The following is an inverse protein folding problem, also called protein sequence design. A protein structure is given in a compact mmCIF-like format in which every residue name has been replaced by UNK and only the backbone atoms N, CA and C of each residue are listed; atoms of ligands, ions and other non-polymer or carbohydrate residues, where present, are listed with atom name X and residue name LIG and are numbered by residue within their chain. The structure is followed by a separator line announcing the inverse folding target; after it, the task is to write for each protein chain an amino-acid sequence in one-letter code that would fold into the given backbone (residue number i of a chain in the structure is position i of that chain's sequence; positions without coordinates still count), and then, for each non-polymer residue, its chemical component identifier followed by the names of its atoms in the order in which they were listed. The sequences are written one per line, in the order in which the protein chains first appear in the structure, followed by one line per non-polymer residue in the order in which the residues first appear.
data_IF_648680985033
#
_entry.id   IF_648680985033
#
_cell.length_a   1.000
_cell.length_b   1.000
_cell.length_c   1.000
_cell.angle_alpha   90.00
_cell.angle_beta   90.00
_cell.angle_gamma   90.00
#
_symmetry.space_group_name_H-M   'P 1'
#
loop_
_entity.id
_entity.type
_entity.pdbx_description
1 polymer ?
#
# COMPACT_ATOMS: atom_id res chain seq x y z
N UNK A 1 -21.17 -56.12 -18.05
CA UNK A 1 -21.14 -56.23 -16.90
C UNK A 1 -19.47 -55.17 -16.66
N UNK A 2 -19.48 -53.96 -16.98
CA UNK A 2 -17.91 -53.37 -17.17
C UNK A 2 -18.45 -52.10 -16.90
N UNK A 3 -18.77 -51.86 -15.39
CA UNK A 3 -18.59 -50.32 -15.18
C UNK A 3 -17.57 -49.83 -14.51
N UNK A 4 -16.46 -50.21 -15.87
CA UNK A 4 -14.88 -49.63 -15.37
C UNK A 4 -14.73 -47.89 -15.46
N UNK A 5 -14.75 -47.44 -13.87
CA UNK A 5 -13.58 -46.35 -14.13
C UNK A 5 -14.13 -45.14 -14.07
N UNK A 6 -15.08 -44.77 -13.52
CA UNK A 6 -15.80 -43.00 -13.72
C UNK A 6 -15.70 -42.63 -12.46
N UNK A 7 -14.36 -43.40 -12.09
CA UNK A 7 -14.12 -42.64 -10.14
C UNK A 7 -13.07 -41.93 -10.20
N UNK A 8 -12.33 -42.01 -11.27
CA UNK A 8 -11.06 -41.49 -11.01
C UNK A 8 -10.93 -39.69 -11.74
N UNK A 9 -11.60 -39.08 -12.36
CA UNK A 9 -11.57 -38.24 -13.07
C UNK A 9 -12.70 -36.95 -12.02
N UNK A 10 -13.89 -37.44 -11.64
CA UNK A 10 -14.39 -36.72 -10.53
C UNK A 10 -14.06 -36.33 -9.12
N UNK A 11 -12.85 -36.52 -8.99
CA UNK A 11 -12.66 -36.83 -7.53
C UNK A 11 -11.72 -34.72 -6.96
N UNK A 12 -11.69 -34.49 -7.64
CA UNK A 12 -10.60 -33.00 -7.38
C UNK A 12 -10.74 -31.76 -7.57
N UNK A 13 -12.17 -31.84 -7.84
CA UNK A 13 -12.59 -30.78 -7.63
C UNK A 13 -12.58 -29.73 -6.91
N UNK A 14 -13.15 -30.58 -5.80
CA UNK A 14 -13.37 -29.88 -4.83
C UNK A 14 -12.12 -29.78 -3.63
N UNK A 15 -11.24 -29.97 -3.86
CA UNK A 15 -9.50 -29.48 -3.45
C UNK A 15 -9.27 -27.60 -3.85
N UNK A 16 -8.32 -27.22 -3.21
CA UNK A 16 -8.07 -26.29 -4.10
C UNK A 16 -7.19 -27.08 -5.09
N UNK A 17 -6.29 -27.99 -4.73
CA UNK A 17 -5.52 -28.03 -5.64
C UNK A 17 -5.90 -29.08 -7.28
N UNK A 18 -6.56 -29.28 -6.92
CA UNK A 18 -7.23 -29.78 -8.19
C UNK A 18 -7.87 -29.05 -9.23
N UNK A 19 -8.61 -27.62 -8.56
CA UNK A 19 -9.43 -26.36 -8.88
C UNK A 19 -7.84 -25.87 -9.67
N UNK A 20 -6.90 -26.07 -9.15
CA UNK A 20 -6.02 -25.47 -9.87
C UNK A 20 -4.89 -26.50 -11.05
N UNK A 21 -5.57 -27.46 -11.10
CA UNK A 21 -5.24 -28.73 -11.53
C UNK A 21 -3.87 -29.18 -11.56
N UNK A 22 -3.37 -28.73 -10.30
CA UNK A 22 -1.66 -29.52 -9.65
C UNK A 22 -2.13 -30.60 -8.90
N UNK A 23 -1.04 -31.50 -8.70
CA UNK A 23 -1.05 -32.28 -7.54
C UNK A 23 -1.10 -31.39 -6.39
N UNK A 24 -1.54 -31.85 -5.03
CA UNK A 24 -1.19 -31.45 -3.56
C UNK A 24 -0.12 -31.13 -3.09
N UNK A 25 0.94 -31.61 -3.81
CA UNK A 25 2.64 -31.43 -3.47
C UNK A 25 2.91 -30.05 -4.39
N UNK A 26 2.63 -30.03 -5.91
CA UNK A 26 2.80 -28.76 -6.47
C UNK A 26 1.93 -27.41 -6.20
N UNK A 27 0.78 -27.83 -5.74
CA UNK A 27 0.32 -26.66 -4.88
C UNK A 27 0.59 -26.57 -3.75
N UNK A 28 1.34 -27.28 -3.02
CA UNK A 28 2.15 -26.90 -1.88
C UNK A 28 3.16 -26.00 -1.93
N UNK A 29 3.57 -26.30 -3.46
CA UNK A 29 5.04 -25.43 -3.12
C UNK A 29 4.77 -24.01 -4.04
N UNK A 30 3.65 -24.30 -4.50
CA UNK A 30 3.39 -22.94 -5.44
C UNK A 30 2.62 -21.45 -4.38
N UNK A 31 1.95 -22.18 -3.37
CA UNK A 31 1.46 -21.15 -2.54
C UNK A 31 2.62 -21.16 -1.03
N UNK A 32 3.51 -21.72 -1.22
CA UNK A 32 4.44 -21.41 -0.67
C UNK A 32 5.13 -19.72 -0.09
N UNK A 33 4.73 -19.72 1.02
CA UNK A 33 5.12 -18.01 1.51
C UNK A 33 6.83 -18.05 1.31
N UNK A 34 7.10 -16.76 0.78
CA UNK A 34 8.43 -16.43 0.18
C UNK A 34 8.97 -15.43 0.91
N UNK A 35 10.13 -14.91 0.24
CA UNK A 35 10.90 -13.41 0.43
C UNK A 35 10.14 -12.52 -0.27
N UNK A 36 9.63 -12.73 -1.05
CA UNK A 36 8.61 -11.82 -2.35
C UNK A 36 7.52 -11.52 -1.42
N UNK A 37 6.92 -12.39 -0.98
CA UNK A 37 5.80 -12.17 -0.53
C UNK A 37 5.83 -11.30 1.32
N UNK A 38 6.54 -11.70 1.65
CA UNK A 38 6.90 -10.45 2.88
C UNK A 38 7.67 -9.38 2.57
N UNK A 39 8.31 -9.09 1.42
CA UNK A 39 8.35 -8.06 0.88
C UNK A 39 7.52 -7.03 0.50
N UNK A 40 6.45 -7.90 -0.48
CA UNK A 40 5.48 -7.25 -0.55
C UNK A 40 4.26 -6.48 0.45
N UNK A 41 4.61 -7.75 1.72
CA UNK A 41 3.59 -7.25 3.22
C UNK A 41 4.12 -5.62 3.18
N UNK A 42 5.74 -5.93 3.89
CA UNK A 42 6.03 -4.89 4.28
C UNK A 42 5.96 -3.58 3.57
N UNK A 43 6.24 -3.79 2.37
CA UNK A 43 5.85 -2.57 1.38
C UNK A 43 3.90 -1.76 1.58
N UNK A 44 3.63 -2.94 1.48
CA UNK A 44 2.19 -2.45 1.94
C UNK A 44 1.78 -1.93 3.58
N UNK A 45 2.20 -2.20 4.75
CA UNK A 45 2.52 -1.32 5.62
C UNK A 45 3.46 -0.20 5.35
N UNK A 46 4.01 -0.24 4.52
CA UNK A 46 5.22 0.97 4.41
C UNK A 46 3.90 2.30 3.41
N UNK A 47 3.43 1.98 2.46
CA UNK A 47 2.20 2.67 1.93
C UNK A 47 1.34 3.06 2.76
N UNK A 48 0.60 2.14 3.55
CA UNK A 48 -0.29 2.91 4.94
C UNK A 48 0.55 3.68 5.79
N UNK A 49 1.36 3.40 6.16
CA UNK A 49 1.97 4.46 7.02
C UNK A 49 2.42 5.81 6.61
N UNK A 50 2.59 5.35 4.93
CA UNK A 50 3.06 6.73 4.28
C UNK A 50 2.57 7.97 3.70
N UNK A 51 1.04 7.66 4.08
CA UNK A 51 -0.40 7.73 3.44
C UNK A 51 -0.65 9.20 4.53
N UNK A 52 -0.08 9.73 5.30
CA UNK A 52 -0.23 10.78 6.51
C UNK A 52 -0.31 9.92 8.02
N UNK A 53 -0.29 9.45 7.74
CA UNK A 53 -0.48 7.92 8.89
C UNK A 53 0.90 8.55 10.16
N UNK A 54 2.01 9.07 9.95
CA UNK A 54 2.79 9.77 10.35
C UNK A 54 2.54 11.11 11.04
N UNK A 55 1.83 12.00 10.56
CA UNK A 55 1.06 13.13 10.90
C UNK A 55 -0.37 12.93 11.21
N UNK A 56 -0.31 12.08 11.48
CA UNK A 56 -1.94 11.41 12.15
C UNK A 56 -1.49 12.35 13.87
N UNK A 57 -0.95 12.04 14.59
CA UNK A 57 -0.90 11.99 16.18
C UNK A 57 -1.14 14.11 16.12
N UNK A 58 -0.52 14.94 14.87
CA UNK A 58 -0.66 16.34 15.03
C UNK A 58 -2.15 16.25 14.98
N UNK A 59 -2.56 15.48 13.47
CA UNK A 59 -4.02 16.18 13.32
C UNK A 59 -4.87 15.42 14.34
N UNK A 60 -4.84 14.38 14.84
CA UNK A 60 -5.47 14.44 16.35
C UNK A 60 -5.95 15.24 17.00
N UNK A 61 -4.23 16.00 17.81
CA UNK A 61 -3.98 16.89 18.51
C UNK A 61 -4.92 18.36 17.74
N UNK A 62 -4.67 18.20 16.94
CA UNK A 62 -6.03 19.64 16.33
C UNK A 62 -7.67 19.37 16.03
N UNK A 63 -7.72 18.30 15.96
CA UNK A 63 -9.11 18.04 15.59
C UNK A 63 -10.03 17.45 16.81
N UNK A 64 -9.24 16.89 17.83
CA UNK A 64 -10.06 16.44 18.90
C UNK A 64 -9.75 14.74 19.03
N UNK A 65 -8.97 13.91 20.46
CA UNK A 65 -9.60 12.68 20.41
C UNK A 65 -10.66 12.16 19.89
N UNK A 66 -11.46 12.75 20.39
CA UNK A 66 -12.96 12.09 20.94
C UNK A 66 -13.16 12.34 19.31
N UNK A 67 -13.07 12.84 18.84
CA UNK A 67 -13.73 13.11 17.09
C UNK A 67 -12.88 11.83 16.29
N UNK A 68 -11.87 11.71 16.51
CA UNK A 68 -10.70 10.46 15.48
C UNK A 68 -11.47 9.50 16.11
N UNK A 69 -11.71 9.07 17.59
CA UNK A 69 -11.97 7.31 17.76
C UNK A 69 -12.97 7.37 17.12
N UNK A 70 -14.02 7.76 17.37
CA UNK A 70 -15.58 7.82 16.96
C UNK A 70 -15.34 7.99 15.04
N UNK A 71 -14.62 8.65 14.13
CA UNK A 71 -14.51 8.50 12.73
C UNK A 71 -13.37 7.02 12.31
N UNK A 72 -12.75 6.83 13.39
CA UNK A 72 -11.90 5.07 13.66
C UNK A 72 -12.97 4.25 13.69
N UNK A 73 -14.03 4.18 14.42
CA UNK A 73 -14.83 3.07 14.75
C UNK A 73 -15.69 3.00 13.51
N UNK A 74 -16.24 4.21 12.42
CA UNK A 74 -16.71 3.92 11.67
C UNK A 74 -16.41 3.92 10.44
N UNK A 75 -14.95 4.22 10.32
CA UNK A 75 -13.82 4.26 9.36
C UNK A 75 -13.40 2.68 8.81
N UNK A 76 -12.86 2.16 10.08
CA UNK A 76 -12.20 1.11 10.00
C UNK A 76 -13.24 -0.08 9.24
N UNK A 77 -14.42 -0.57 9.61
CA UNK A 77 -15.32 -1.16 9.12
C UNK A 77 -15.64 -0.73 7.71
N UNK A 78 -16.00 0.50 7.35
CA UNK A 78 -15.72 0.65 5.39
C UNK A 78 -14.61 0.28 5.11
N UNK A 79 -13.43 0.52 5.32
CA UNK A 79 -12.51 0.07 5.04
C UNK A 79 -11.92 -1.38 4.59
N UNK A 80 -12.25 -1.99 5.79
CA UNK A 80 -12.20 -3.46 5.80
C UNK A 80 -13.49 -4.08 4.82
N UNK A 81 -14.57 -3.45 4.80
CA UNK A 81 -15.60 -4.48 3.88
C UNK A 81 -15.09 -4.00 2.09
N UNK A 82 -14.17 -2.58 1.95
CA UNK A 82 -13.84 -2.00 0.95
C UNK A 82 -12.56 -3.04 -0.03
N UNK A 83 -11.64 -3.27 1.25
CA UNK A 83 -10.53 -3.80 0.95
C UNK A 83 -10.66 -5.55 1.24
N UNK A 84 -11.49 -6.07 1.62
CA UNK A 84 -12.10 -7.42 1.53
C UNK A 84 -13.13 -7.61 0.22
N UNK A 85 -13.44 -6.33 -0.29
CA UNK A 85 -14.32 -6.57 -1.68
C UNK A 85 -13.08 -6.53 -2.75
N UNK A 86 -12.11 -5.73 -2.39
CA UNK A 86 -10.68 -5.77 -3.36
C UNK A 86 -9.99 -6.86 -3.88
N UNK A 87 -9.71 -7.57 -3.05
CA UNK A 87 -9.06 -8.89 -2.71
C UNK A 87 -9.80 -10.02 -3.47
N UNK A 88 -11.15 -9.86 -2.68
CA UNK A 88 -12.03 -11.09 -3.37
C UNK A 88 -12.50 -11.21 -4.65
N UNK A 89 -12.41 -9.65 -5.36
CA UNK A 89 -13.01 -9.70 -6.62
C UNK A 89 -11.48 -10.28 -7.62
N UNK A 90 -10.19 -9.63 -7.06
CA UNK A 90 -8.79 -10.11 -7.71
C UNK A 90 -8.60 -11.65 -7.67
N UNK A 91 -8.97 -12.41 -6.51
CA UNK A 91 -9.20 -14.01 -6.26
C UNK A 91 -9.81 -14.75 -6.97
N UNK A 92 -11.06 -14.40 -7.41
CA UNK A 92 -12.37 -15.15 -8.19
C UNK A 92 -11.69 -14.37 -9.74
N UNK A 93 -11.29 -13.78 -9.99
CA UNK A 93 -10.26 -13.49 -11.43
C UNK A 93 -10.29 -14.65 -12.38
N UNK A 94 -10.46 -15.70 -13.25
CA UNK A 94 -9.65 -16.39 -13.94
C UNK A 94 -8.78 -15.79 -14.63
N UNK A 95 -8.04 -15.13 -14.78
CA UNK A 95 -6.69 -14.59 -15.46
C UNK A 95 -6.44 -13.51 -14.57
N UNK A 96 -4.77 -14.37 -14.18
CA UNK A 96 -4.49 -13.14 -13.37
C UNK A 96 -3.57 -11.92 -14.54
N UNK A 97 -4.66 -11.00 -14.22
CA UNK A 97 -4.89 -9.83 -14.68
C UNK A 97 -4.33 -8.49 -13.87
N UNK A 98 -4.57 -7.30 -14.49
CA UNK A 98 -4.38 -6.00 -14.02
C UNK A 98 -5.88 -6.03 -13.37
N UNK A 99 -6.30 -4.98 -12.59
CA UNK A 99 -6.92 -4.93 -11.61
C UNK A 99 -8.32 -3.97 -12.64
N UNK A 100 -7.71 -3.15 -13.37
CA UNK A 100 -8.99 -2.66 -14.37
C UNK A 100 -9.15 -3.83 -15.23
N UNK A 101 -8.72 -4.78 -15.56
CA UNK A 101 -9.05 -5.91 -16.25
C UNK A 101 -9.70 -6.65 -15.87
N UNK A 102 -10.09 -7.10 -14.81
CA UNK A 102 -10.86 -7.69 -13.75
C UNK A 102 -11.56 -7.09 -13.83
N UNK A 103 -12.00 -5.62 -12.93
CA UNK A 103 -13.18 -4.90 -13.13
C UNK A 103 -13.92 -4.98 -14.19
N UNK A 104 -13.31 -4.74 -15.73
CA UNK A 104 -13.77 -4.50 -16.91
C UNK A 104 -14.58 -6.03 -17.67
N UNK A 105 -14.12 -7.15 -16.76
CA UNK A 105 -14.57 -8.37 -16.82
C UNK A 105 -16.09 -8.54 -16.47
N UNK A 106 -16.34 -8.12 -15.02
CA UNK A 106 -17.40 -7.90 -14.10
C UNK A 106 -18.64 -7.05 -14.16
N UNK A 107 -17.86 -5.65 -14.41
CA UNK A 107 -19.01 -4.63 -14.77
C UNK A 107 -19.12 -3.91 -16.86
N UNK A 108 -18.39 -4.97 -17.44
CA UNK A 108 -18.63 -4.82 -19.01
C UNK A 108 -17.41 -3.97 -19.24
N UNK A 109 -17.63 -4.36 -20.74
CA UNK A 109 -16.25 -2.98 -21.54
C UNK A 109 -16.10 -1.21 -21.31
N UNK A 110 -17.42 -0.80 -21.47
CA UNK A 110 -17.24 0.22 -21.57
C UNK A 110 -16.99 1.10 -20.21
N UNK A 111 -18.22 0.51 -18.47
CA UNK A 111 -17.40 0.53 -17.53
C UNK A 111 -16.08 0.13 -16.77
N UNK A 112 -15.74 -0.80 -17.69
CA UNK A 112 -13.80 -1.42 -17.61
C UNK A 112 -12.74 0.02 -18.13
N UNK A 113 -13.37 0.53 -19.20
CA UNK A 113 -12.39 1.56 -19.97
C UNK A 113 -12.64 3.15 -19.27
N UNK A 114 -13.36 3.17 -18.49
CA UNK A 114 -13.78 4.21 -17.53
C UNK A 114 -13.52 4.55 -16.36
N UNK A 115 -13.78 2.82 -15.45
CA UNK A 115 -12.88 3.07 -14.38
C UNK A 115 -11.68 2.54 -14.53
N UNK A 116 -10.41 2.71 -15.68
CA UNK A 116 -9.21 2.41 -15.84
C UNK A 116 -8.87 3.70 -15.76
N UNK A 117 -9.84 5.08 -17.12
CA UNK A 117 -9.49 5.48 -16.91
C UNK A 117 -9.39 6.55 -15.95
N UNK A 118 -10.42 6.47 -14.96
CA UNK A 118 -10.15 7.01 -13.79
C UNK A 118 -8.64 6.39 -12.82
N UNK A 119 -8.76 5.21 -13.03
CA UNK A 119 -7.48 4.90 -12.29
C UNK A 119 -5.98 5.34 -12.74
N UNK A 120 -6.00 5.07 -13.98
CA UNK A 120 -4.89 5.53 -14.32
C UNK A 120 -4.50 7.33 -14.08
N UNK A 121 -5.57 8.40 -14.18
CA UNK A 121 -5.21 9.59 -13.68
C UNK A 121 -4.80 9.81 -12.29
N UNK A 122 -5.66 8.68 -11.06
CA UNK A 122 -5.70 8.68 -9.82
C UNK A 122 -3.93 8.33 -9.87
N UNK A 123 -3.62 7.18 -10.21
CA UNK A 123 -2.24 7.20 -10.61
C UNK A 123 -1.12 8.44 -11.05
N UNK A 124 -1.47 9.19 -11.88
CA UNK A 124 -0.80 9.94 -12.63
C UNK A 124 -0.56 11.14 -11.09
N UNK A 125 -2.12 11.58 -10.76
CA UNK A 125 -2.04 12.44 -9.59
C UNK A 125 -1.04 12.56 -8.41
N UNK A 126 -1.24 10.75 -8.10
CA UNK A 126 -0.38 10.61 -6.71
C UNK A 126 0.86 10.23 -6.77
N UNK A 127 1.53 10.21 -8.50
CA UNK A 127 3.09 10.39 -8.75
C UNK A 127 3.59 11.83 -8.80
N UNK A 128 2.80 12.89 -9.34
CA UNK A 128 3.09 13.95 -9.15
C UNK A 128 2.52 14.44 -7.48
N UNK A 129 1.94 13.97 -6.71
CA UNK A 129 2.08 14.39 -5.46
C UNK A 129 2.96 13.86 -4.63
N UNK A 130 3.77 12.72 -5.00
CA UNK A 130 4.67 12.11 -4.15
C UNK A 130 5.55 12.74 -4.43
N UNK A 131 6.19 13.03 -5.68
CA UNK A 131 7.35 13.90 -6.50
C UNK A 131 7.45 14.98 -5.48
N UNK A 132 6.57 15.82 -5.54
CA UNK A 132 6.49 17.15 -5.19
C UNK A 132 7.08 17.14 -3.59
N UNK A 133 5.91 16.56 -3.05
CA UNK A 133 6.15 16.10 -1.89
C UNK A 133 7.78 16.14 -1.54
N UNK A 134 8.62 14.85 -1.80
CA UNK A 134 10.16 14.68 -1.74
C UNK A 134 10.99 15.60 -2.63
N UNK A 135 10.23 16.31 -3.71
CA UNK A 135 11.35 17.94 -4.19
C UNK A 135 11.42 18.87 -2.91
N UNK A 136 10.05 19.33 -2.22
CA UNK A 136 9.94 20.30 -1.02
C UNK A 136 10.47 19.36 0.41
N UNK A 137 10.58 18.58 0.78
CA UNK A 137 11.04 18.10 1.79
C UNK A 137 12.40 17.84 1.47
N UNK A 138 13.16 17.37 0.14
CA UNK A 138 14.41 17.36 0.54
C UNK A 138 15.12 18.31 0.71
N UNK A 139 14.40 19.72 -0.53
CA UNK A 139 14.85 20.79 -0.03
C UNK A 139 15.04 21.78 0.95
N UNK A 140 13.73 21.74 1.90
CA UNK A 140 13.80 22.13 3.51
C UNK A 140 14.68 21.63 4.17
N UNK A 141 15.01 20.62 3.84
CA UNK A 141 15.88 19.68 4.49
C UNK A 141 17.20 20.09 4.43
N UNK A 142 17.76 20.21 3.13
CA UNK A 142 19.28 21.15 1.99
C UNK A 142 19.15 21.99 2.72
N UNK A 143 18.33 22.73 2.90
CA UNK A 143 18.35 24.13 3.37
C UNK A 143 18.59 24.50 4.92
N UNK A 144 17.86 23.64 5.94
CA UNK A 144 17.94 23.65 7.63
C UNK A 144 19.02 22.98 7.78
N UNK A 145 20.05 22.23 7.29
CA UNK A 145 21.36 21.77 7.34
C UNK A 145 22.10 22.64 6.74
N UNK A 146 22.35 23.84 6.42
CA UNK A 146 23.06 24.93 5.76
C UNK A 146 23.75 24.52 4.30
N UNK A 147 23.12 23.35 3.92
CA UNK A 147 24.19 22.85 2.68
C UNK A 147 23.53 23.96 1.24
N UNK A 148 22.24 24.49 1.19
CA UNK A 148 22.32 25.71 0.32
C UNK A 148 21.97 26.83 1.02
N UNK A 149 22.05 27.98 0.32
CA UNK A 149 21.70 29.09 0.99
C UNK A 149 20.32 29.64 0.70
N UNK A 150 19.24 29.01 -0.56
CA UNK A 150 18.49 28.94 -0.69
C UNK A 150 17.42 27.69 -1.01
N UNK A 151 15.97 27.88 -1.42
CA UNK A 151 15.34 26.78 -1.78
C UNK A 151 15.40 25.80 -3.04
N UNK A 152 16.06 24.94 -3.03
CA UNK A 152 16.30 24.25 -4.81
C UNK A 152 14.77 23.52 -4.98
N UNK A 153 13.95 23.69 -4.15
CA UNK A 153 12.17 23.22 -4.67
C UNK A 153 11.87 24.46 -5.51
N UNK A 154 12.66 26.11 -5.69
CA UNK A 154 12.42 27.22 -6.82
C UNK A 154 12.62 26.88 -8.24
N UNK A 155 13.85 25.90 -8.61
CA UNK A 155 14.52 25.13 -9.37
C UNK A 155 13.78 24.52 -9.97
N UNK A 156 13.35 23.88 -11.14
CA UNK A 156 11.87 23.11 -12.07
C UNK A 156 13.13 21.91 -12.10
N UNK A 157 14.16 22.14 -12.66
CA UNK A 157 15.35 21.13 -12.88
C UNK A 157 16.03 20.28 -11.25
N UNK A 158 15.89 21.00 -10.40
CA UNK A 158 15.87 20.26 -9.09
C UNK A 158 15.01 19.36 -9.34
N UNK A 159 13.09 19.43 -9.03
CA UNK A 159 12.18 18.50 -9.01
C UNK A 159 12.45 17.38 -9.99
N UNK A 160 13.20 18.21 -11.32
CA UNK A 160 13.07 16.69 -12.74
C UNK A 160 14.08 15.87 -12.57
N UNK A 161 14.90 16.07 -12.01
CA UNK A 161 16.74 15.44 -11.68
C UNK A 161 16.02 14.26 -10.14
N UNK A 162 15.22 14.38 -9.23
CA UNK A 162 15.17 13.75 -8.49
C UNK A 162 13.90 12.74 -8.45
N UNK A 163 12.38 13.28 -9.83
CA UNK A 163 12.10 12.16 -10.44
C UNK A 163 12.88 11.51 -11.26
N UNK A 164 13.62 11.74 -11.77
CA UNK A 164 14.51 10.76 -12.97
C UNK A 164 15.01 9.77 -12.10
N UNK A 165 16.07 9.66 -10.90
CA UNK A 165 16.31 9.31 -10.01
C UNK A 165 15.44 8.04 -9.27
N UNK A 166 14.18 8.61 -8.76
CA UNK A 166 12.92 8.01 -8.51
C UNK A 166 12.84 6.97 -9.42
N UNK A 167 12.43 7.18 -11.09
CA UNK A 167 12.05 6.46 -11.66
C UNK A 167 13.20 5.26 -11.79
N UNK A 168 14.56 5.96 -11.88
CA UNK A 168 15.58 5.40 -12.00
C UNK A 168 15.91 3.69 -11.07
N UNK A 169 15.45 4.08 -9.69
CA UNK A 169 15.30 2.88 -8.95
C UNK A 169 14.10 2.29 -8.91
N UNK A 170 12.56 2.70 -9.04
CA UNK A 170 11.79 2.19 -9.18
C UNK A 170 11.86 1.32 -10.82
N UNK A 171 12.74 1.42 -12.06
CA UNK A 171 12.83 0.46 -13.05
C UNK A 171 13.34 -0.49 -12.76
N UNK A 172 14.08 -0.74 -11.39
CA UNK A 172 14.95 -1.97 -11.03
C UNK A 172 14.22 -2.71 -10.64
N UNK A 173 14.83 -3.57 -10.30
CA UNK A 173 14.29 -5.47 -10.09
C UNK A 173 13.88 -5.27 -8.70
N UNK A 174 12.03 -5.73 -8.47
CA UNK A 174 11.86 -6.00 -6.95
C UNK A 174 12.63 -6.10 -5.89
N UNK A 175 13.58 -7.16 -5.88
CA UNK A 175 14.45 -7.15 -4.99
C UNK A 175 15.12 -6.24 -4.21
N UNK A 176 15.62 -5.09 -5.41
CA UNK A 176 16.32 -3.87 -4.47
C UNK A 176 15.05 -2.94 -4.34
N UNK A 177 13.95 -3.16 -4.87
CA UNK A 177 12.66 -1.86 -4.34
C UNK A 177 12.47 -2.59 -3.35
N UNK A 178 12.26 -3.54 -2.71
CA UNK A 178 11.47 -4.10 -1.47
C UNK A 178 13.11 -3.98 -0.13
N UNK A 179 14.38 -3.92 -0.41
CA UNK A 179 15.55 -3.68 0.19
C UNK A 179 15.17 -2.30 0.79
N UNK A 180 15.07 -1.71 -0.02
CA UNK A 180 14.88 -0.37 0.24
C UNK A 180 14.08 0.47 1.00
N UNK A 181 12.88 -0.29 0.31
CA UNK A 181 11.61 -0.04 0.86
C UNK A 181 11.52 -0.31 2.12
N UNK A 182 11.83 -1.84 2.76
CA UNK A 182 11.90 -2.16 3.93
C UNK A 182 12.99 -1.39 5.44
N UNK A 183 13.70 -0.86 4.75
CA UNK A 183 14.79 -0.13 5.65
C UNK A 183 14.01 1.35 5.96
N UNK A 184 13.35 1.93 4.87
CA UNK A 184 12.84 3.10 5.21
C UNK A 184 11.46 2.62 6.26
N UNK A 185 10.98 2.05 5.63
CA UNK A 185 9.39 1.45 6.55
C UNK A 185 10.52 1.18 7.90
N UNK A 186 10.79 0.34 8.41
CA UNK A 186 11.74 0.17 9.64
C UNK A 186 12.40 1.31 10.38
N UNK A 187 12.48 2.27 9.88
CA UNK A 187 13.38 3.48 9.88
C UNK A 187 12.08 4.31 10.02
N UNK A 188 11.21 4.58 9.51
CA UNK A 188 10.31 5.31 10.02
C UNK A 188 9.41 4.81 11.51
N UNK A 189 8.83 3.41 11.32
CA UNK A 189 8.26 2.89 12.76
C UNK A 189 9.33 3.23 13.52
N UNK A 190 10.48 2.68 13.85
CA UNK A 190 11.27 3.22 15.04
C UNK A 190 11.60 4.98 15.09
N UNK A 191 11.84 5.69 14.06
CA UNK A 191 11.51 7.28 14.71
C UNK A 191 10.49 7.52 15.51
N UNK A 192 8.86 7.07 14.77
CA UNK A 192 7.74 7.29 15.43
C UNK A 192 7.15 6.91 17.21
N UNK A 193 8.11 5.31 16.99
CA UNK A 193 8.27 4.68 18.38
C UNK A 193 8.86 5.63 19.38
N UNK A 194 10.24 5.92 19.12
CA UNK A 194 11.06 6.83 19.58
C UNK A 194 10.40 8.04 20.00
N UNK A 195 10.19 9.11 19.29
CA UNK A 195 8.94 10.06 19.43
C UNK A 195 7.94 10.06 20.26
N UNK A 196 7.01 8.59 20.12
CA UNK A 196 6.17 8.58 21.13
C UNK A 196 6.58 8.26 22.64
N UNK A 197 8.03 7.75 22.86
CA UNK A 197 8.49 7.47 24.01
C UNK A 197 8.94 8.77 24.54
N UNK A 198 9.81 9.69 23.48
CA UNK A 198 10.39 10.75 24.07
C UNK A 198 9.30 11.97 24.64
N UNK A 199 8.14 11.64 24.19
CA UNK A 199 7.02 12.55 24.66
C UNK A 199 6.23 12.33 25.77
N UNK A 200 6.34 10.90 26.28
CA UNK A 200 5.73 10.59 27.71
C UNK A 200 5.57 11.36 28.66
N UNK A 201 6.54 12.51 28.75
CA UNK A 201 6.46 13.31 29.90
C UNK A 201 5.75 14.45 29.98
N UNK A 202 5.38 14.74 28.27
CA UNK A 202 4.75 15.53 27.69
C UNK A 202 3.21 15.22 27.72
N UNK A 203 2.95 13.87 28.11
CA UNK A 203 1.27 13.56 28.16
C UNK A 203 0.70 14.34 29.49
N UNK A 204 -0.35 15.42 28.90
CA UNK A 204 -1.16 15.98 29.84
C UNK A 204 -2.37 15.02 29.54
N UNK A 205 -2.72 14.53 30.86
CA UNK A 205 -4.08 13.28 30.59
C UNK A 205 -5.34 14.28 30.65
N UNK A 206 -5.45 15.42 31.21
CA UNK A 206 -6.24 16.36 31.46
C UNK A 206 -7.38 16.50 29.50
N UNK A 207 -6.43 16.47 28.72
CA UNK A 207 -6.33 16.59 27.23
C UNK A 207 -7.29 15.34 26.62
N UNK A 208 -7.45 14.17 27.32
CA UNK A 208 -8.15 13.62 27.24
C UNK A 208 -9.58 13.72 27.37
N UNK A 209 -9.61 14.29 28.44
CA UNK A 209 -10.87 14.51 28.91
C UNK A 209 -11.85 15.97 28.14
N UNK A 210 -11.20 16.62 27.63
CA UNK A 210 -11.99 17.53 27.19
C UNK A 210 -12.47 17.02 25.63
N UNK A 211 -14.14 16.61 25.82
CA UNK A 211 -14.97 16.78 24.53
C UNK A 211 -15.04 18.53 24.10
N UNK A 212 -14.54 18.19 22.57
CA UNK A 212 -15.24 19.63 21.36
C UNK A 212 -16.37 20.34 22.32
#
# INVERSE_FOLDING_TARGET
MEIASNKGVIADASTPAGRAGMSESEWREAIKFDSTDTGWVIMSIGMAIGAGIVFLPVQVGLMGLWVFLLSSVIGYPAMYLFQRLFINTLAESPECKDYPSVISGYLGKNWGILLGALYFVMLVIWMFVYSTAITNDSASYLHTFGVTEGLLSDSPFYGLVLICILVAISSRGEKLLFKISTGMVLTKLLVVAALGVSMVGMWHLYNVGSLP
#
